data_IF_749772985458
#
_entry.id   IF_749772985458
#
_cell.length_a   1.000
_cell.length_b   1.000
_cell.length_c   1.000
_cell.angle_alpha   90.00
_cell.angle_beta   90.00
_cell.angle_gamma   90.00
#
_symmetry.space_group_name_H-M   'P 1'
#
loop_
_entity.id
_entity.type
_entity.pdbx_description
1 polymer ?
#
# COMPACT_ATOMS: atom_id res chain seq x y z
N UNK A 1 2.83 -0.49 -12.48
CA UNK A 1 1.71 -0.30 -11.12
C UNK A 1 -0.02 -0.30 -11.31
N UNK A 2 -0.59 -0.70 -10.69
CA UNK A 2 -2.24 -0.63 -10.69
C UNK A 2 -2.71 0.83 -10.11
N UNK A 3 -3.65 1.42 -9.98
CA UNK A 3 -4.11 2.09 -9.69
C UNK A 3 -5.69 2.65 -9.24
N UNK A 4 -5.33 2.87 -7.82
CA UNK A 4 -6.96 3.12 -7.75
C UNK A 4 -6.74 4.89 -7.21
N UNK A 5 -8.19 5.37 -8.26
CA UNK A 5 -7.95 6.70 -7.62
C UNK A 5 -9.91 7.72 -6.92
N UNK A 6 -9.85 8.07 -6.02
CA UNK A 6 -10.69 8.49 -5.33
C UNK A 6 -10.84 9.72 -5.94
N UNK A 7 -12.68 9.86 -5.84
CA UNK A 7 -13.02 11.60 -6.26
C UNK A 7 -13.06 12.38 -5.18
N UNK A 8 -12.19 13.29 -5.76
CA UNK A 8 -12.01 14.58 -4.67
C UNK A 8 -12.97 15.04 -4.41
N UNK A 9 -13.03 15.47 -2.89
CA UNK A 9 -14.37 16.37 -2.18
C UNK A 9 -14.04 17.71 -2.56
N UNK A 10 -15.23 18.51 -3.47
CA UNK A 10 -15.14 19.90 -3.12
C UNK A 10 -15.53 20.69 -2.53
N UNK A 11 -16.53 20.35 -1.41
CA UNK A 11 -17.10 20.71 -0.09
C UNK A 11 -17.59 19.11 0.82
N UNK A 12 -18.34 19.42 1.52
CA UNK A 12 -17.80 18.55 2.87
C UNK A 12 -19.67 17.22 2.48
N UNK A 13 -20.35 18.05 1.61
CA UNK A 13 -21.40 17.42 1.63
C UNK A 13 -21.30 16.46 0.01
N UNK A 14 -20.43 16.70 -1.12
CA UNK A 14 -20.47 16.80 -2.57
C UNK A 14 -20.36 15.24 -2.64
N UNK A 15 -20.18 13.98 -1.89
CA UNK A 15 -19.66 12.67 -2.33
C UNK A 15 -20.32 11.85 -0.83
N UNK A 16 -21.13 11.12 -1.39
CA UNK A 16 -21.80 10.19 -0.62
C UNK A 16 -21.57 8.79 -1.62
N UNK A 17 -21.13 7.30 -1.11
CA UNK A 17 -20.58 7.70 0.21
C UNK A 17 -19.20 8.04 0.72
N UNK A 18 -18.68 8.51 1.35
CA UNK A 18 -17.33 9.02 1.99
C UNK A 18 -16.83 8.51 1.47
N UNK A 19 -15.53 9.15 0.71
CA UNK A 19 -14.39 8.15 0.81
C UNK A 19 -13.68 7.91 2.12
N UNK A 20 -12.57 6.58 1.62
CA UNK A 20 -11.83 6.55 3.15
C UNK A 20 -10.87 7.62 3.65
N UNK A 21 -11.01 8.47 4.69
CA UNK A 21 -10.12 9.10 5.73
C UNK A 21 -9.38 8.34 6.82
N UNK A 22 -7.83 9.35 7.15
CA UNK A 22 -7.15 8.75 7.81
C UNK A 22 -6.75 9.94 8.90
N UNK A 23 -6.58 9.85 10.22
CA UNK A 23 -5.66 10.92 10.97
C UNK A 23 -4.44 10.43 10.91
N UNK A 24 -3.80 11.33 10.53
CA UNK A 24 -2.78 11.68 10.47
C UNK A 24 -2.18 12.48 12.15
N UNK A 25 -1.45 11.99 13.10
CA UNK A 25 -0.22 12.59 14.17
C UNK A 25 0.21 13.94 13.43
N UNK A 26 0.13 14.77 14.35
CA UNK A 26 1.24 15.80 14.15
C UNK A 26 0.42 17.07 13.74
N UNK A 27 -0.69 16.70 14.21
CA UNK A 27 -1.40 18.35 13.64
C UNK A 27 -1.83 18.46 12.36
N UNK A 28 -1.51 17.32 11.43
CA UNK A 28 -2.11 17.52 9.92
C UNK A 28 -3.94 17.82 9.82
N UNK A 29 -4.12 17.52 10.73
CA UNK A 29 -5.71 17.84 10.77
C UNK A 29 -6.78 16.62 10.89
N UNK A 30 -8.19 17.04 11.22
CA UNK A 30 -8.57 15.81 11.95
C UNK A 30 -9.02 14.74 11.08
N UNK A 31 -8.83 14.68 10.09
CA UNK A 31 -9.19 14.04 8.72
C UNK A 31 -8.35 14.15 7.51
N UNK A 32 -7.98 13.23 6.58
CA UNK A 32 -7.05 13.49 5.55
C UNK A 32 -8.06 12.24 4.49
N UNK A 33 -8.43 12.97 3.23
CA UNK A 33 -9.17 12.03 2.46
C UNK A 33 -7.89 11.45 1.44
N UNK A 34 -8.24 9.84 1.41
CA UNK A 34 -7.37 9.09 0.33
C UNK A 34 -7.76 9.61 -0.92
N UNK A 35 -7.00 9.84 -1.66
CA UNK A 35 -7.02 10.51 -3.14
C UNK A 35 -6.84 9.23 -3.91
N UNK A 36 -5.49 8.36 -3.59
CA UNK A 36 -5.26 7.55 -4.95
C UNK A 36 -4.09 6.32 -3.63
N UNK A 37 -4.70 5.38 -4.28
CA UNK A 37 -4.09 3.81 -3.97
C UNK A 37 -2.89 3.33 -5.14
N UNK A 38 -2.21 3.49 -5.09
CA UNK A 38 -0.99 2.23 -6.11
C UNK A 38 -0.49 1.24 -5.77
N UNK A 39 -0.45 0.02 -5.99
CA UNK A 39 -0.05 -1.69 -6.19
C UNK A 39 1.27 -1.40 -7.13
N UNK A 40 2.48 -1.67 -6.04
CA UNK A 40 3.83 -1.46 -7.33
C UNK A 40 4.12 -3.08 -6.75
N UNK A 41 4.74 -3.74 -7.87
CA UNK A 41 5.68 -4.93 -7.77
C UNK A 41 6.90 -4.93 -8.94
N UNK A 42 7.60 -5.10 -8.02
CA UNK A 42 8.61 -5.50 -6.78
C UNK A 42 8.35 -4.21 -6.09
N UNK A 43 8.32 -4.31 -4.64
CA UNK A 43 8.53 -3.41 -3.58
C UNK A 43 9.45 -2.36 -4.10
N UNK A 44 9.46 -1.01 -4.25
CA UNK A 44 10.59 -0.06 -3.94
C UNK A 44 11.49 0.33 -3.16
N UNK A 45 10.73 0.05 -2.10
CA UNK A 45 11.76 0.05 -0.64
C UNK A 45 11.86 -1.31 -0.29
N UNK A 46 13.05 -1.02 0.61
CA UNK A 46 13.30 -2.03 1.20
C UNK A 46 13.60 -1.84 2.94
N UNK A 47 13.23 -2.56 3.39
CA UNK A 47 13.23 -2.30 4.93
C UNK A 47 14.51 -3.07 5.88
N UNK A 48 15.25 -2.55 6.37
CA UNK A 48 16.69 -3.15 6.99
C UNK A 48 17.49 -4.03 5.94
N UNK A 49 17.53 -3.89 4.78
CA UNK A 49 18.15 -4.78 3.45
C UNK A 49 17.23 -6.11 3.06
N UNK A 50 15.59 -6.36 3.63
CA UNK A 50 14.91 -7.44 2.95
C UNK A 50 14.08 -6.29 1.90
N UNK A 51 14.31 -6.91 0.70
CA UNK A 51 12.92 -7.07 -0.19
C UNK A 51 11.74 -7.97 -0.36
N UNK A 52 10.74 -6.93 -0.60
CA UNK A 52 9.13 -7.08 -0.35
C UNK A 52 8.85 -7.21 -2.17
N UNK A 53 8.07 -8.63 -2.38
CA UNK A 53 7.05 -8.98 -3.56
C UNK A 53 6.16 -7.73 -3.82
N UNK A 54 5.48 -7.12 -3.17
CA UNK A 54 4.94 -6.09 -3.80
C UNK A 54 4.82 -4.72 -3.16
N UNK A 55 4.10 -3.81 -2.89
CA UNK A 55 4.07 -2.48 -1.91
C UNK A 55 2.99 -1.37 -2.51
N UNK A 56 1.68 -1.19 -1.58
CA UNK A 56 0.50 -0.60 -1.29
C UNK A 56 0.95 0.79 -0.83
N UNK A 57 0.46 1.78 -1.58
CA UNK A 57 0.89 2.91 -1.21
C UNK A 57 -0.82 4.01 -1.28
N UNK A 58 -0.73 4.47 -0.30
CA UNK A 58 -2.09 5.10 0.02
C UNK A 58 -1.90 6.69 0.44
N UNK A 59 -2.06 7.42 -0.60
CA UNK A 59 -1.91 8.75 -0.93
C UNK A 59 -3.18 9.84 -0.27
N UNK A 60 -2.90 10.39 0.53
CA UNK A 60 -3.65 11.30 1.13
C UNK A 60 -3.19 12.79 1.14
N UNK A 61 -4.45 13.51 0.72
CA UNK A 61 -4.70 15.14 0.29
C UNK A 61 -4.52 15.65 1.55
N UNK A 62 -3.83 16.75 1.94
CA UNK A 62 -3.76 18.11 3.12
C UNK A 62 -4.47 19.16 2.36
N UNK A 63 -5.06 20.29 2.60
CA UNK A 63 -5.33 21.41 2.02
C UNK A 63 -4.24 22.61 2.37
N UNK A 64 -3.34 22.00 2.61
CA UNK A 64 -2.39 23.05 3.69
C UNK A 64 -1.09 23.45 3.56
N UNK A 65 -0.36 23.11 2.41
CA UNK A 65 0.97 23.13 2.17
C UNK A 65 2.00 22.47 2.57
N UNK A 66 1.73 21.42 3.57
CA UNK A 66 2.85 20.85 4.19
C UNK A 66 3.64 19.67 3.85
N UNK A 67 3.16 19.59 2.62
CA UNK A 67 2.91 18.53 1.29
C UNK A 67 2.48 16.72 2.04
N UNK A 68 2.43 15.77 0.95
CA UNK A 68 1.26 14.74 1.42
C UNK A 68 2.14 13.42 1.97
N UNK A 69 1.12 13.22 2.86
CA UNK A 69 1.38 11.88 3.55
C UNK A 69 0.94 10.45 2.74
N UNK A 70 2.11 10.07 2.73
CA UNK A 70 2.00 8.23 1.94
C UNK A 70 2.35 7.44 3.10
N UNK A 71 0.91 6.90 3.23
CA UNK A 71 1.06 5.71 4.21
C UNK A 71 1.62 4.42 2.90
N UNK A 72 2.24 3.53 3.64
CA UNK A 72 3.26 2.23 2.66
C UNK A 72 2.95 0.89 3.53
N UNK A 73 2.32 0.11 2.40
CA UNK A 73 2.63 -1.14 3.57
C UNK A 73 3.38 -2.16 2.66
N UNK A 74 4.22 -2.57 2.88
CA UNK A 74 4.98 -4.03 1.94
C UNK A 74 4.51 -5.09 2.46
N UNK A 75 4.05 -5.91 1.24
CA UNK A 75 3.27 -7.00 0.82
C UNK A 75 4.58 -7.99 0.72
N UNK A 76 4.44 -9.73 1.72
CA UNK A 76 5.35 -10.96 1.00
C UNK A 76 4.31 -12.05 0.44
N UNK A 77 5.07 -12.78 -0.17
CA UNK A 77 4.31 -13.85 -0.62
C UNK A 77 3.65 -14.79 0.79
N UNK A 78 2.59 -15.24 1.25
CA UNK A 78 1.88 -16.19 2.01
C UNK A 78 0.67 -16.34 2.01
N UNK A 79 -0.23 -15.88 2.97
CA UNK A 79 -1.65 -16.67 2.83
C UNK A 79 -2.56 -15.47 1.65
N UNK A 80 -3.72 -15.97 0.87
CA UNK A 80 -4.52 -15.90 0.29
C UNK A 80 -5.16 -14.37 0.83
N UNK A 81 -5.10 -13.29 0.40
CA UNK A 81 -6.21 -11.81 0.81
C UNK A 81 -7.10 -11.86 0.21
N UNK A 82 -8.52 -12.02 0.35
CA UNK A 82 -9.49 -11.77 0.38
C UNK A 82 -9.25 -10.12 -0.34
N UNK A 83 -9.05 -9.81 0.69
CA UNK A 83 -9.14 -7.73 0.73
C UNK A 83 -8.72 -7.62 -0.47
N UNK A 84 -7.73 -8.07 -0.83
CA UNK A 84 -6.44 -7.72 -2.05
C UNK A 84 -7.78 -8.05 -3.21
N UNK A 85 -8.03 -9.37 -3.17
CA UNK A 85 -8.75 -9.98 -4.64
C UNK A 85 -9.90 -9.04 -4.60
N UNK A 86 -10.56 -8.36 -4.14
CA UNK A 86 -11.41 -7.73 -4.14
C UNK A 86 -10.94 -6.54 -5.02
N UNK A 87 -9.89 -6.11 -5.41
CA UNK A 87 -9.40 -5.10 -6.35
C UNK A 87 -8.55 -5.47 -7.11
N UNK A 88 -8.18 -6.87 -7.11
CA UNK A 88 -7.49 -7.25 -8.20
C UNK A 88 -8.83 -7.62 -9.33
N UNK A 89 -9.80 -8.09 -8.80
CA UNK A 89 -10.48 -8.62 -9.62
C UNK A 89 -11.90 -7.50 -10.24
N UNK A 90 -11.40 -6.30 -10.09
CA UNK A 90 -11.66 -4.84 -10.39
C UNK A 90 -11.07 -4.82 -11.96
N UNK A 91 -9.49 -4.84 -11.44
CA UNK A 91 -8.56 -4.53 -12.44
C UNK A 91 -8.89 -5.68 -13.31
N UNK A 92 -8.96 -7.05 -12.97
CA UNK A 92 -9.14 -7.55 -14.24
C UNK A 92 -9.94 -7.64 -15.08
N UNK A 93 -11.17 -7.04 -14.41
CA UNK A 93 -12.44 -6.42 -15.71
C UNK A 93 -12.05 -5.47 -16.24
N UNK A 94 -11.24 -4.07 -16.10
CA UNK A 94 -10.74 -3.33 -16.78
C UNK A 94 -9.61 -3.88 -17.72
N UNK A 95 -8.94 -4.90 -17.33
CA UNK A 95 -7.71 -5.28 -18.23
C UNK A 95 -8.28 -6.03 -19.16
N UNK A 96 -9.54 -6.89 -19.56
CA UNK A 96 -10.05 -7.83 -20.06
C UNK A 96 -10.79 -6.60 -21.17
N UNK A 97 -11.87 -5.84 -20.50
CA UNK A 97 -12.51 -4.59 -21.40
C UNK A 97 -11.29 -3.96 -22.14
N UNK A 98 -10.47 -3.48 -21.99
CA UNK A 98 -9.53 -3.12 -22.86
C UNK A 98 -8.58 -3.85 -24.11
N UNK A 99 -8.73 -5.10 -22.96
CA UNK A 99 -7.91 -6.31 -24.47
C UNK A 99 -8.64 -6.71 -25.22
N UNK A 100 -10.21 -6.69 -24.72
CA UNK A 100 -11.39 -7.12 -25.63
C UNK A 100 -11.43 -5.88 -27.10
N UNK A 101 -11.09 -4.46 -26.40
CA UNK A 101 -11.40 -3.41 -26.76
C UNK A 101 -10.47 -3.49 -28.38
N UNK A 102 -9.18 -3.68 -28.24
CA UNK A 102 -7.96 -3.75 -28.46
C UNK A 102 -7.92 -5.35 -29.81
N UNK A 103 -8.42 -6.59 -29.21
CA UNK A 103 -9.15 -8.01 -30.30
C UNK A 103 -9.74 -7.14 -31.56
N UNK A 104 -11.22 -6.45 -30.61
CA UNK A 104 -12.03 -5.84 -32.21
C UNK A 104 -11.68 -4.71 -33.11
N UNK A 105 -10.97 -3.95 -32.16
CA UNK A 105 -9.89 -2.68 -33.45
C UNK A 105 -8.65 -3.81 -34.29
N UNK A 106 -8.71 -4.48 -34.54
CA UNK A 106 -8.06 -5.28 -35.02
C UNK A 106 -8.42 -6.38 -36.40
N UNK A 107 -9.53 -6.63 -35.75
CA UNK A 107 -10.93 -7.23 -36.58
C UNK A 107 -11.09 -6.24 -37.10
N UNK A 108 -11.64 -4.99 -37.23
CA UNK A 108 -11.94 -3.73 -37.80
C UNK A 108 -11.40 -3.04 -38.99
N UNK A 109 -9.99 -3.15 -38.57
CA UNK A 109 -8.81 -2.99 -39.31
C UNK A 109 -8.62 -4.00 -40.19
N UNK A 110 -9.29 -4.84 -40.62
CA UNK A 110 -9.33 -6.21 -41.76
C UNK A 110 -10.36 -5.34 -42.65
N UNK A 111 -11.30 -4.69 -42.05
CA UNK A 111 -12.42 -4.54 -42.64
C UNK A 111 -12.59 -2.90 -42.66
N UNK A 112 -12.26 -2.43 -43.49
CA UNK A 112 -12.85 -0.51 -44.04
C UNK A 112 -12.46 0.62 -43.07
N UNK A 113 -11.84 1.50 -43.91
CA UNK A 113 -11.59 3.01 -43.23
C UNK A 113 -12.39 3.61 -42.60
N UNK A 114 -12.91 3.77 -41.43
CA UNK A 114 -13.65 5.16 -40.94
C UNK A 114 -13.33 5.32 -39.88
N UNK A 115 -12.90 6.84 -39.84
CA UNK A 115 -12.40 7.02 -37.62
C UNK A 115 -13.87 7.36 -37.42
N UNK A 116 -13.68 7.07 -35.92
CA UNK A 116 -14.71 7.66 -34.56
C UNK A 116 -13.82 7.97 -33.80
N UNK A 117 -14.06 9.69 -33.76
CA UNK A 117 -13.33 10.28 -32.67
C UNK A 117 -13.71 10.16 -31.05
N UNK A 118 -12.82 9.63 -30.62
CA UNK A 118 -13.44 8.93 -29.33
C UNK A 118 -12.70 9.81 -28.30
N UNK A 119 -13.34 10.26 -27.25
CA UNK A 119 -13.46 11.44 -25.84
C UNK A 119 -12.26 11.23 -25.08
N UNK A 120 -11.33 11.96 -24.94
CA UNK A 120 -10.26 12.40 -24.30
C UNK A 120 -9.83 12.00 -23.35
N UNK A 121 -9.03 11.75 -22.65
CA UNK A 121 -8.19 11.24 -21.15
C UNK A 121 -9.23 10.54 -19.94
N UNK A 122 -9.28 8.95 -20.43
CA UNK A 122 -8.86 8.92 -18.96
C UNK A 122 -7.75 7.58 -18.95
N UNK A 123 -6.85 7.50 -17.98
CA UNK A 123 -5.05 6.68 -17.72
C UNK A 123 -5.68 5.62 -17.58
N UNK A 124 -5.91 4.68 -18.18
CA UNK A 124 -6.45 3.26 -18.74
C UNK A 124 -6.49 2.19 -17.80
N UNK A 125 -5.58 2.47 -16.65
CA UNK A 125 -5.39 1.19 -15.40
C UNK A 125 -5.87 2.19 -14.01
N UNK A 126 -6.93 2.81 -14.30
CA UNK A 126 -7.71 4.10 -13.20
C UNK A 126 -9.14 2.93 -12.56
N UNK A 127 -9.37 2.35 -11.33
CA UNK A 127 -10.37 2.36 -11.04
C UNK A 127 -10.76 3.52 -10.45
N UNK A 128 -11.94 4.07 -10.45
CA UNK A 128 -12.67 5.02 -9.97
C UNK A 128 -14.04 4.12 -9.17
N UNK A 129 -13.67 3.87 -7.54
CA UNK A 129 -14.29 3.16 -7.13
C UNK A 129 -14.85 3.96 -5.48
N UNK A 130 -15.92 3.72 -5.37
CA UNK A 130 -16.87 4.67 -4.06
C UNK A 130 -16.46 3.77 -2.68
N UNK A 131 -16.39 2.36 -3.10
CA UNK A 131 -16.44 1.75 -2.34
C UNK A 131 -15.58 0.39 -1.27
N UNK A 132 -14.41 0.72 -2.33
CA UNK A 132 -13.39 -0.10 -1.81
C UNK A 132 -12.53 1.22 -0.68
N UNK A 133 -12.23 0.06 0.37
CA UNK A 133 -11.58 0.94 1.60
C UNK A 133 -10.25 0.60 2.03
N UNK A 134 -8.70 1.02 1.56
CA UNK A 134 -7.57 0.83 2.02
C UNK A 134 -7.01 0.47 3.02
N UNK A 135 -7.52 0.74 4.34
CA UNK A 135 -7.63 0.90 5.40
C UNK A 135 -8.01 -0.63 6.17
N UNK A 136 -8.20 -1.53 5.52
CA UNK A 136 -8.73 -2.64 5.82
C UNK A 136 -7.58 -3.69 6.14
N UNK A 137 -6.65 -2.91 4.99
CA UNK A 137 -4.94 -3.32 5.27
C UNK A 137 -4.70 -3.24 6.72
N UNK A 138 -4.57 -1.99 7.21
CA UNK A 138 -3.68 -1.76 8.33
C UNK A 138 -5.07 -2.91 9.54
N UNK A 139 -5.62 -3.35 9.59
CA UNK A 139 -6.70 -4.36 10.51
C UNK A 139 -6.01 -5.32 10.57
N UNK A 140 -5.59 -6.09 9.24
CA UNK A 140 -4.70 -6.90 8.76
C UNK A 140 -3.35 -6.83 9.46
N UNK A 141 -2.63 -5.92 9.44
CA UNK A 141 -1.09 -6.10 9.66
C UNK A 141 -1.29 -5.74 10.95
N UNK A 142 -2.17 -4.97 11.75
CA UNK A 142 -2.58 -4.44 13.00
C UNK A 142 -1.05 -3.62 13.88
N UNK A 143 -0.50 -3.32 12.83
CA UNK A 143 0.59 -2.52 13.52
C UNK A 143 0.84 -0.94 13.44
N UNK A 144 1.01 -0.63 14.34
CA UNK A 144 0.77 1.16 14.73
C UNK A 144 2.36 1.38 14.32
N UNK A 145 3.52 0.47 13.97
CA UNK A 145 4.41 0.95 14.12
C UNK A 145 5.19 1.51 12.66
N UNK A 146 5.46 2.01 11.81
CA UNK A 146 6.42 2.54 10.91
C UNK A 146 7.52 3.24 10.85
N UNK A 147 8.44 3.37 9.98
CA UNK A 147 9.28 4.46 9.28
C UNK A 147 9.13 5.54 8.39
N UNK A 148 9.47 6.67 9.19
CA UNK A 148 9.16 7.63 8.85
C UNK A 148 9.96 8.87 7.89
N UNK A 149 9.97 8.99 6.36
CA UNK A 149 11.00 9.95 6.14
C UNK A 149 10.59 11.12 5.00
N UNK A 150 11.25 11.74 4.55
CA UNK A 150 10.98 12.69 3.65
C UNK A 150 11.39 12.60 2.62
N UNK A 151 10.75 12.56 1.47
CA UNK A 151 10.70 12.40 0.24
C UNK A 151 10.08 12.27 -1.24
N UNK A 152 10.32 11.87 -2.37
CA UNK A 152 10.02 12.34 -3.85
C UNK A 152 9.08 11.47 -3.97
N UNK A 153 8.56 11.55 -5.68
CA UNK A 153 7.70 10.84 -6.03
C UNK A 153 8.62 9.89 -6.81
N UNK A 154 8.10 8.41 -6.76
CA UNK A 154 8.84 7.41 -7.38
C UNK A 154 8.86 6.96 -8.96
N UNK A 155 7.49 7.72 -9.19
CA UNK A 155 7.57 8.29 -10.62
C UNK A 155 7.59 9.72 -11.31
N UNK A 156 8.18 9.81 -12.45
CA UNK A 156 8.38 11.69 -12.81
C UNK A 156 7.02 12.29 -12.70
N UNK A 157 7.19 13.45 -11.93
CA UNK A 157 8.16 14.20 -12.52
C UNK A 157 9.03 14.21 -11.20
N UNK A 158 8.83 13.10 -10.11
CA UNK A 158 9.92 12.88 -9.00
C UNK A 158 10.32 14.01 -7.72
N UNK A 159 8.91 14.96 -7.93
CA UNK A 159 9.16 16.16 -6.85
C UNK A 159 9.06 15.63 -5.44
N UNK A 160 9.89 16.03 -5.21
CA UNK A 160 10.23 16.15 -3.13
C UNK A 160 9.38 17.17 -2.31
N UNK A 161 8.00 16.51 -2.09
CA UNK A 161 7.11 16.79 -1.01
C UNK A 161 6.45 15.84 -0.37
N UNK A 162 6.84 14.76 -0.19
CA UNK A 162 6.36 13.67 -0.10
C UNK A 162 6.44 13.35 1.67
N UNK A 163 5.70 12.67 2.58
CA UNK A 163 5.90 12.45 3.82
C UNK A 163 5.75 10.52 3.81
N UNK A 164 6.87 9.69 3.51
CA UNK A 164 6.57 8.14 3.58
C UNK A 164 6.16 8.19 4.77
N UNK A 165 5.92 7.09 5.07
CA UNK A 165 4.99 6.40 6.25
C UNK A 165 5.08 4.82 6.03
N UNK A 166 6.20 3.96 6.30
CA UNK A 166 6.42 2.60 5.94
C UNK A 166 5.85 1.76 6.84
N UNK A 167 4.65 0.82 7.10
CA UNK A 167 4.47 0.15 7.78
C UNK A 167 5.44 -0.91 7.86
N UNK A 168 6.25 -1.14 9.40
CA UNK A 168 6.79 -2.45 9.46
C UNK A 168 6.75 -3.91 9.23
N UNK A 169 5.29 -3.88 9.74
CA UNK A 169 4.43 -5.22 9.19
C UNK A 169 4.00 -5.49 8.44
N UNK A 170 4.69 -6.07 6.81
CA UNK A 170 4.24 -6.55 5.73
C UNK A 170 3.07 -7.45 5.91
N UNK A 171 1.46 -7.43 4.82
CA UNK A 171 0.72 -7.79 4.73
C UNK A 171 1.19 -9.27 3.91
N UNK A 172 0.13 -9.76 4.03
CA UNK A 172 0.85 -11.71 2.81
C UNK A 172 -0.96 -11.56 1.98
N UNK A 173 -0.35 -11.94 0.46
CA UNK A 173 -0.61 -12.37 -0.77
C UNK A 173 -0.58 -13.54 -0.92
N UNK A 174 -1.23 -14.69 -1.86
CA UNK A 174 -0.95 -15.58 -2.42
C UNK A 174 -0.29 -15.65 -3.67
N UNK A 175 0.97 -16.19 -3.44
CA UNK A 175 1.55 -17.03 -4.98
C UNK A 175 0.73 -16.26 -6.49
N UNK A 176 -0.41 -16.95 -6.53
CA UNK A 176 -1.15 -16.61 -7.38
C UNK A 176 -1.76 -15.10 -7.82
N UNK A 177 -2.02 -14.53 -6.11
CA UNK A 177 -2.46 -13.16 -6.76
C UNK A 177 -1.03 -12.10 -7.22
N UNK A 178 -0.15 -12.56 -6.45
CA UNK A 178 1.04 -12.23 -6.90
C UNK A 178 1.56 -12.01 -8.41
N UNK A 179 1.36 -13.36 -8.83
CA UNK A 179 1.39 -13.25 -10.48
C UNK A 179 0.03 -13.11 -11.08
N UNK A 180 -1.29 -12.90 -10.95
CA UNK A 180 -2.30 -11.78 -11.02
C UNK A 180 -1.92 -9.93 -11.49
N UNK A 181 -1.32 -10.43 -10.52
CA UNK A 181 -0.95 -8.52 -10.31
C UNK A 181 0.23 -8.22 -11.29
N UNK A 182 1.09 -9.23 -11.56
CA UNK A 182 2.45 -8.56 -12.28
C UNK A 182 1.68 -8.78 -13.72
N UNK A 183 0.89 -9.86 -13.76
CA UNK A 183 -0.07 -9.93 -15.18
C UNK A 183 -0.59 -8.69 -15.23
N UNK A 184 -1.32 -8.26 -14.80
CA UNK A 184 -2.32 -7.30 -15.08
C UNK A 184 -1.70 -5.54 -15.46
N UNK A 185 0.00 -6.39 -14.36
CA UNK A 185 0.48 -4.71 -14.76
C UNK A 185 1.56 -4.86 -15.76
N UNK A 186 1.91 -5.74 -16.30
CA UNK A 186 2.53 -6.27 -17.78
C UNK A 186 1.82 -5.71 -19.10
N UNK A 187 0.68 -6.26 -18.93
CA UNK A 187 -0.17 -6.93 -20.07
C UNK A 187 -1.07 -6.01 -20.15
N UNK A 188 -1.29 -5.22 -19.69
CA UNK A 188 -2.80 -3.92 -20.00
C UNK A 188 -2.27 -3.20 -21.07
N UNK A 189 -3.39 -2.81 -21.98
CA UNK A 189 -3.13 -2.29 -23.02
C UNK A 189 -4.14 -0.95 -23.29
N UNK A 190 -3.35 0.19 -23.70
CA UNK A 190 -4.53 1.58 -24.00
C UNK A 190 -5.72 0.63 -24.94
N UNK A 191 -6.75 0.66 -24.40
CA UNK A 191 -8.38 0.65 -25.68
C UNK A 191 -8.07 1.03 -27.30
N UNK A 192 -7.60 2.24 -27.05
CA UNK A 192 -7.70 3.58 -27.97
C UNK A 192 -6.74 2.82 -28.83
N UNK A 193 -5.10 2.90 -29.14
CA UNK A 193 -4.42 2.82 -29.30
C UNK A 193 -2.89 1.38 -29.11
N UNK A 194 -3.86 -0.09 -28.31
CA UNK A 194 -3.29 -1.13 -28.02
C UNK A 194 -1.94 -1.05 -27.91
N UNK A 195 -1.16 0.02 -27.39
CA UNK A 195 -0.07 0.26 -26.78
C UNK A 195 -0.11 -0.53 -25.41
N UNK A 196 1.14 -1.65 -24.88
CA UNK A 196 1.22 -1.97 -23.66
C UNK A 196 1.28 -0.08 -23.26
N UNK A 197 1.01 0.00 -21.92
CA UNK A 197 0.78 0.96 -20.99
C UNK A 197 2.08 0.79 -20.09
N UNK A 198 2.45 -0.15 -19.83
CA UNK A 198 3.45 -0.16 -19.26
C UNK A 198 4.87 -0.45 -19.61
N UNK A 199 5.89 0.66 -18.85
CA UNK A 199 7.68 0.63 -19.23
C UNK A 199 8.50 -0.27 -18.48
N UNK A 200 8.63 -1.26 -19.06
CA UNK A 200 9.25 -2.28 -17.60
C UNK A 200 11.14 -2.01 -18.30
N UNK A 201 12.14 -2.65 -17.63
CA UNK A 201 13.07 -2.35 -17.98
C UNK A 201 13.32 -3.75 -18.53
N UNK A 202 14.61 -4.09 -19.17
CA UNK A 202 14.86 -5.36 -19.51
C UNK A 202 14.83 -6.62 -18.77
N UNK A 203 14.59 -6.44 -17.78
CA UNK A 203 14.72 -7.74 -16.83
C UNK A 203 13.02 -7.86 -16.30
N UNK A 204 12.10 -7.04 -16.55
CA UNK A 204 10.73 -6.92 -16.43
C UNK A 204 10.14 -6.26 -15.12
N UNK A 205 10.94 -5.51 -14.49
CA UNK A 205 11.00 -4.36 -13.61
C UNK A 205 10.20 -2.97 -14.11
N UNK A 206 9.54 -2.75 -12.88
CA UNK A 206 9.14 -1.12 -13.84
C UNK A 206 9.36 -0.36 -11.97
N UNK A 207 9.44 -1.20 -11.05
CA UNK A 207 10.21 -0.47 -9.68
C UNK A 207 11.31 0.85 -9.93
N UNK A 208 11.22 1.48 -9.72
CA UNK A 208 12.22 2.51 -9.15
C UNK A 208 13.02 1.92 -8.55
N UNK A 209 14.55 1.69 -8.65
CA UNK A 209 16.01 1.34 -8.30
C UNK A 209 15.95 2.19 -6.90
N UNK A 210 16.50 1.32 -5.45
CA UNK A 210 16.76 2.00 -4.60
C UNK A 210 17.89 3.08 -4.84
N UNK A 211 17.21 4.41 -4.32
CA UNK A 211 18.16 6.01 -3.93
C UNK A 211 18.85 5.78 -2.72
N UNK A 212 19.96 6.58 -2.66
CA UNK A 212 20.78 7.00 -1.93
C UNK A 212 20.31 7.70 -0.36
N UNK A 213 20.56 6.68 0.52
CA UNK A 213 19.78 7.01 1.40
C UNK A 213 20.46 7.20 3.10
N UNK A 214 21.86 7.89 2.44
CA UNK A 214 22.91 8.55 3.27
C UNK A 214 21.92 9.57 4.03
N UNK A 215 21.35 10.45 3.59
CA UNK A 215 21.40 12.03 3.52
C UNK A 215 19.62 11.82 4.19
N UNK A 216 19.12 10.84 4.25
CA UNK A 216 17.56 10.65 4.80
C UNK A 216 17.76 10.71 6.44
N UNK A 217 17.41 11.73 6.93
CA UNK A 217 16.72 11.36 8.53
C UNK A 217 15.34 10.25 8.48
N UNK A 218 15.75 9.32 9.04
CA UNK A 218 14.63 8.53 9.14
C UNK A 218 14.29 8.06 10.33
N UNK A 219 12.91 8.52 10.87
CA UNK A 219 13.01 7.80 12.31
C UNK A 219 11.80 6.30 12.33
N UNK A 220 12.21 6.23 13.41
CA UNK A 220 10.78 4.69 13.32
C UNK A 220 9.72 5.35 14.64
N UNK A 221 8.52 4.71 14.61
CA UNK A 221 7.80 5.19 15.70
C UNK A 221 7.97 4.50 16.49
N UNK A 222 8.41 4.19 17.57
CA UNK A 222 8.33 3.56 18.82
C UNK A 222 7.53 3.53 20.26
N UNK A 223 7.37 2.41 21.20
CA UNK A 223 6.53 2.99 22.08
C UNK A 223 6.85 4.27 22.49
N UNK A 224 7.83 4.26 22.65
CA UNK A 224 8.45 6.43 23.95
C UNK A 224 7.21 7.22 22.60
N UNK A 225 7.15 7.27 21.74
CA UNK A 225 6.35 8.19 20.61
C UNK A 225 4.38 7.35 20.80
N UNK A 226 4.62 6.04 21.46
CA UNK A 226 2.88 5.87 21.01
C UNK A 226 2.69 4.27 21.74
N UNK A 227 2.51 4.27 22.98
CA UNK A 227 2.35 3.28 23.72
C UNK A 227 0.57 3.03 23.48
N UNK A 228 0.50 1.64 22.88
CA UNK A 228 -0.96 1.49 22.48
C UNK A 228 -1.68 1.25 23.14
N UNK A 229 -3.01 1.14 23.40
CA UNK A 229 -3.96 0.37 24.49
C UNK A 229 -3.73 -0.56 24.96
N UNK A 230 -3.75 -1.39 23.41
CA UNK A 230 -3.64 -3.14 23.38
C UNK A 230 -2.26 -3.26 24.22
N UNK A 231 -1.23 -2.61 24.26
CA UNK A 231 -0.29 -2.89 24.84
C UNK A 231 0.36 -2.24 26.58
N UNK A 232 -0.75 -1.64 26.94
CA UNK A 232 -1.53 -1.35 27.83
C UNK A 232 -1.97 -2.13 28.84
N UNK A 233 -2.88 -2.61 28.23
CA UNK A 233 -3.97 -3.69 28.76
C UNK A 233 -3.30 -5.36 28.62
N UNK A 234 -2.39 -5.29 27.84
CA UNK A 234 -1.52 -6.51 27.95
C UNK A 234 -0.41 -6.80 28.91
N UNK A 235 0.46 -5.53 29.05
CA UNK A 235 1.82 -5.38 29.69
C UNK A 235 1.58 -4.91 31.46
N UNK A 236 0.00 -3.66 31.05
CA UNK A 236 0.19 -3.13 32.82
C UNK A 236 0.57 -1.85 32.69
N UNK A 237 1.82 -1.68 32.01
CA UNK A 237 2.68 -0.90 31.99
C UNK A 237 1.72 0.63 31.25
N UNK A 238 2.22 1.89 32.01
CA UNK A 238 1.80 3.49 31.75
C UNK A 238 2.89 4.34 30.72
N UNK A 239 3.79 3.46 30.80
CA UNK A 239 5.20 4.21 30.30
C UNK A 239 5.72 3.08 29.33
N UNK A 240 6.42 3.28 28.06
CA UNK A 240 7.44 2.58 27.20
C UNK A 240 8.76 2.44 28.37
N UNK A 241 8.85 1.39 28.75
CA UNK A 241 10.21 0.51 29.86
C UNK A 241 11.47 1.19 28.94
N UNK A 242 12.48 1.62 29.81
CA UNK A 242 14.02 2.17 29.41
C UNK A 242 14.31 0.49 28.08
N UNK A 243 15.13 0.84 27.90
CA UNK A 243 15.65 -0.03 26.61
C UNK A 243 14.67 -0.56 25.56
N UNK A 244 13.36 -0.33 25.81
CA UNK A 244 12.37 -1.16 25.10
C UNK A 244 12.25 -0.36 23.65
N UNK A 245 13.42 0.26 23.15
CA UNK A 245 13.70 1.55 22.05
C UNK A 245 13.86 0.45 20.60
N UNK A 246 14.14 -0.57 20.75
CA UNK A 246 14.17 -1.08 19.34
C UNK A 246 13.40 -2.69 18.92
N UNK A 247 12.36 -3.17 18.21
CA UNK A 247 11.69 -4.34 18.23
C UNK A 247 11.15 -4.72 19.21
N UNK A 248 10.21 -3.77 20.10
CA UNK A 248 9.73 -4.44 21.37
C UNK A 248 8.81 -5.43 21.43
N UNK A 249 8.90 -6.38 21.25
CA UNK A 249 7.84 -7.45 21.58
C UNK A 249 7.58 -7.82 22.57
N UNK A 250 6.54 -7.82 24.11
CA UNK A 250 6.82 -7.78 25.77
C UNK A 250 7.11 -8.94 25.75
N UNK A 251 8.17 -9.23 26.85
CA UNK A 251 8.31 -10.04 27.27
C UNK A 251 7.63 -11.03 28.19
N UNK A 252 7.60 -12.57 27.85
CA UNK A 252 6.76 -12.86 28.18
C UNK A 252 6.29 -12.88 30.17
N UNK A 253 8.00 -12.60 30.51
CA UNK A 253 7.43 -11.87 32.14
C UNK A 253 6.70 -11.11 32.35
N UNK A 254 6.98 -9.70 31.28
CA UNK A 254 6.47 -8.71 31.09
C UNK A 254 4.71 -8.73 31.26
N UNK A 255 4.12 -9.61 30.66
CA UNK A 255 2.62 -10.16 30.85
C UNK A 255 2.14 -9.75 32.03
N UNK A 256 1.00 -9.21 31.74
CA UNK A 256 -0.02 -9.56 32.86
C UNK A 256 -0.73 -11.38 32.95
N UNK A 257 -1.00 -11.74 34.44
CA UNK A 257 -0.97 -13.42 34.69
C UNK A 257 -1.97 -13.83 33.58
N UNK A 258 -3.24 -13.13 32.53
CA UNK A 258 -4.15 -13.22 32.14
C UNK A 258 -3.84 -13.46 30.57
N UNK A 259 -2.29 -12.78 30.72
CA UNK A 259 -1.94 -12.37 28.61
C UNK A 259 -0.90 -13.80 28.88
N UNK A 260 -0.79 -14.09 29.80
CA UNK A 260 0.80 -15.47 29.75
C UNK A 260 0.44 -16.65 29.11
N UNK A 261 -1.47 -17.03 29.05
CA UNK A 261 -2.06 -17.90 28.94
C UNK A 261 -2.18 -18.21 27.35
N UNK A 262 -1.87 -17.03 26.43
CA UNK A 262 -1.96 -16.73 25.16
C UNK A 262 -1.37 -16.84 24.20
N UNK A 263 -0.08 -17.15 24.62
CA UNK A 263 1.31 -17.06 23.73
C UNK A 263 2.34 -18.88 24.75
N UNK A 264 0.96 -19.49 25.28
CA UNK A 264 1.85 -21.02 25.04
C UNK A 264 2.52 -21.77 24.54
N UNK A 265 3.69 -22.02 24.83
CA UNK A 265 5.36 -22.40 24.19
C UNK A 265 4.96 -24.37 24.21
N UNK A 266 5.34 -24.58 22.64
CA UNK A 266 5.24 -25.91 22.24
C UNK A 266 6.88 -26.29 22.86
N UNK A 267 7.42 -26.93 23.71
CA UNK A 267 8.29 -27.93 24.27
C UNK A 267 9.33 -26.94 24.40
N UNK A 268 9.87 -26.75 25.33
CA UNK A 268 11.15 -27.24 25.65
C UNK A 268 11.05 -28.39 27.13
N UNK A 269 11.78 -29.14 26.90
CA UNK A 269 11.91 -30.51 27.60
C UNK A 269 13.40 -30.10 28.45
N UNK A 270 13.25 -29.91 29.97
CA UNK A 270 14.83 -29.85 30.27
C UNK A 270 15.06 -31.28 30.36
N UNK A 271 16.58 -31.21 29.55
CA UNK A 271 17.59 -32.35 30.90
C UNK A 271 17.75 -32.21 32.02
N UNK A 272 17.08 -32.75 32.79
CA UNK A 272 17.86 -32.94 34.26
C UNK A 272 19.69 -33.60 34.41
N UNK A 273 20.29 -33.30 35.20
CA UNK A 273 21.38 -34.29 35.24
C UNK A 273 21.59 -35.35 35.59
#
# INVERSE_FOLDING_TARGET
MLRISYPRRKNKKDLEPDVPTVDVPQGWGKFLDVVRVDFVCPAEHTLLGEKFDCEIRIYVIQKAGRGVPVITLLAKVGKFNNHLQEALDEFQKVWESNDNACQKSNRNLRSSQLGSKFDNETNTRTLVTSNWNPWKFMQQTKSYWFYGYNGGLTEPPCSYFLHWRIIDTPIELSEEQLQQMKQLIMTNRDPINCKYTSVHNQYGSFARPLQDSSRLLIHRCTCREYLSDSLRDLTGLRTCPAGAESLWMPNPRDLKPSAKNLIGTSGEQEEDP
#
